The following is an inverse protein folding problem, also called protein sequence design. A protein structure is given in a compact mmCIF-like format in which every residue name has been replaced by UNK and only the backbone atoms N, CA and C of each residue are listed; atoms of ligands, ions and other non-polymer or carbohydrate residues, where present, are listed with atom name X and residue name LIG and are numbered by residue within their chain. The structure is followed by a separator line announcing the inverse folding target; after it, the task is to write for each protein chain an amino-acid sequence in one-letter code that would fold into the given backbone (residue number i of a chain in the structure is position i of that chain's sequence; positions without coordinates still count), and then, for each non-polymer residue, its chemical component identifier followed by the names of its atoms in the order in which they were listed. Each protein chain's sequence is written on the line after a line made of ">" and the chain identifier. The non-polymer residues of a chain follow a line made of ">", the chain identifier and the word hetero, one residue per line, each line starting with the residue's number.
data_IF_985278356284
#
_entry.id   IF_985278356284
#
_cell.length_a   1.000
_cell.length_b   1.000
_cell.length_c   1.000
_cell.angle_alpha   90.00
_cell.angle_beta   90.00
_cell.angle_gamma   90.00
#
_symmetry.space_group_name_H-M   'P 1'
#
loop_
_entity.id
_entity.type
_entity.pdbx_description
1 polymer ?
#
# COMPACT_ATOMS: atom_id res chain seq x y z
N UNK A 1 17.72 67.06 -10.14
CA UNK A 1 16.07 65.70 -10.55
C UNK A 1 16.47 65.02 -9.32
N UNK A 2 15.50 65.57 -8.29
CA UNK A 2 15.55 64.32 -7.09
C UNK A 2 14.91 63.50 -6.88
N UNK A 3 15.83 62.26 -6.92
CA UNK A 3 14.70 60.81 -6.87
C UNK A 3 13.55 60.71 -5.35
N UNK A 4 12.39 60.28 -5.00
CA UNK A 4 11.94 60.36 -3.69
C UNK A 4 12.41 58.77 -3.03
N UNK A 5 12.62 58.91 -1.91
CA UNK A 5 13.13 58.25 -0.58
C UNK A 5 12.45 56.61 -0.55
N UNK A 6 12.89 55.83 -0.20
CA UNK A 6 12.36 54.67 -0.18
C UNK A 6 11.24 54.59 1.17
N UNK A 7 10.24 54.27 0.12
CA UNK A 7 9.22 53.39 1.05
C UNK A 7 8.59 52.30 0.22
N UNK A 8 8.01 51.01 0.75
CA UNK A 8 7.01 50.36 0.22
C UNK A 8 7.38 48.99 -0.11
N UNK A 9 8.89 48.37 0.16
CA UNK A 9 9.02 47.52 -0.61
C UNK A 9 9.10 45.90 0.79
N UNK A 10 8.83 46.63 2.12
CA UNK A 10 8.66 45.87 2.83
C UNK A 10 6.89 45.83 3.22
N UNK A 11 6.11 46.61 2.93
CA UNK A 11 4.44 46.21 3.09
C UNK A 11 4.22 45.30 2.33
N UNK A 12 4.38 45.32 0.91
CA UNK A 12 4.11 44.49 -0.54
C UNK A 12 4.73 42.72 -0.13
N UNK A 13 6.08 42.82 0.51
CA UNK A 13 6.01 41.60 0.97
C UNK A 13 5.09 41.20 2.32
N UNK A 14 5.14 41.62 3.30
CA UNK A 14 4.15 41.24 4.48
C UNK A 14 2.68 40.67 3.91
N UNK A 15 2.02 41.33 2.33
CA UNK A 15 0.77 41.65 2.20
C UNK A 15 1.18 39.77 1.69
N UNK A 16 2.08 39.87 0.47
CA UNK A 16 2.18 38.62 0.09
C UNK A 16 2.51 37.28 0.88
N UNK A 17 3.43 37.66 2.38
CA UNK A 17 3.26 36.35 2.75
C UNK A 17 1.93 36.07 3.91
N UNK A 18 1.53 37.25 4.65
CA UNK A 18 0.06 36.87 4.99
C UNK A 18 -1.02 36.15 4.37
N UNK A 19 -0.86 36.60 2.50
CA UNK A 19 -2.25 36.16 2.02
C UNK A 19 -1.34 34.68 1.72
N UNK A 20 -0.22 34.40 1.52
CA UNK A 20 0.42 32.97 1.45
C UNK A 20 0.31 32.06 2.46
N UNK A 21 0.13 32.69 3.92
CA UNK A 21 -0.05 31.74 5.11
C UNK A 21 -1.80 31.69 5.15
N UNK A 22 -2.81 32.54 5.19
CA UNK A 22 -3.90 31.92 4.82
C UNK A 22 -4.41 30.81 3.55
N UNK A 23 -3.72 30.89 2.68
CA UNK A 23 -3.81 29.78 1.34
C UNK A 23 -3.37 28.51 2.16
N UNK A 24 -2.04 28.24 3.12
CA UNK A 24 -2.18 26.96 3.92
C UNK A 24 -3.02 26.45 5.01
N UNK A 25 -3.95 27.52 5.57
CA UNK A 25 -4.70 27.24 6.90
C UNK A 25 -5.65 26.54 6.80
N UNK A 26 -6.57 26.88 5.34
CA UNK A 26 -7.20 26.10 4.97
C UNK A 26 -7.25 24.75 5.15
N UNK A 27 -7.35 23.77 5.85
CA UNK A 27 -7.73 21.98 5.87
C UNK A 27 -8.20 21.91 4.64
N UNK A 28 -7.46 21.55 3.38
CA UNK A 28 -8.07 21.10 2.22
C UNK A 28 -8.69 19.71 3.15
N UNK A 29 -9.44 18.97 3.13
CA UNK A 29 -9.68 17.14 3.85
C UNK A 29 -8.67 16.99 2.74
N UNK A 30 -8.24 15.45 2.70
CA UNK A 30 -8.17 14.77 1.83
C UNK A 30 -8.79 14.18 1.03
N UNK A 31 -9.36 14.77 -0.06
CA UNK A 31 -9.96 14.55 -0.67
C UNK A 31 -10.00 12.53 -1.16
N UNK A 32 -10.47 12.04 -0.52
CA UNK A 32 -10.32 10.37 -0.54
C UNK A 32 -11.12 10.12 -1.87
N UNK A 33 -11.34 9.75 -3.15
CA UNK A 33 -12.43 9.67 -4.36
C UNK A 33 -12.88 8.15 -3.26
N UNK A 34 -13.99 8.45 -3.39
CA UNK A 34 -14.64 7.57 -3.44
C UNK A 34 -14.74 5.87 -4.29
N UNK A 35 -14.29 5.07 -3.80
CA UNK A 35 -14.00 3.87 -3.88
C UNK A 35 -15.40 3.42 -5.07
N UNK A 36 -15.13 3.20 -6.67
CA UNK A 36 -16.19 2.75 -7.06
C UNK A 36 -16.62 0.65 -6.46
N UNK A 37 -18.58 1.07 -6.36
CA UNK A 37 -18.82 0.43 -5.65
C UNK A 37 -18.31 -0.98 -6.34
N UNK A 38 -17.90 -2.04 -5.51
CA UNK A 38 -17.50 -3.52 -6.83
C UNK A 38 -15.92 -3.69 -6.59
N UNK A 39 -15.11 -2.92 -6.15
CA UNK A 39 -13.84 -3.19 -5.76
C UNK A 39 -13.31 -3.43 -4.46
N UNK A 40 -13.17 -4.64 -3.92
CA UNK A 40 -12.78 -5.13 -2.59
C UNK A 40 -11.20 -5.34 -2.70
N UNK A 41 -10.87 -3.81 -2.71
CA UNK A 41 -9.80 -3.13 -2.16
C UNK A 41 -9.73 -3.65 -0.85
N UNK A 42 -8.16 -4.51 -0.08
CA UNK A 42 -7.90 -4.90 0.86
C UNK A 42 -8.02 -3.84 1.69
N UNK A 43 -8.72 -2.76 1.82
CA UNK A 43 -8.58 -1.23 2.49
C UNK A 43 -7.59 -1.33 3.97
N UNK A 44 -7.20 -2.39 4.40
CA UNK A 44 -6.55 -2.73 5.52
C UNK A 44 -4.93 -2.11 5.14
N UNK A 45 -3.92 -2.10 4.10
CA UNK A 45 -2.81 -1.20 4.22
C UNK A 45 -3.14 -0.35 3.47
N UNK A 46 -4.46 0.46 3.46
CA UNK A 46 -4.51 2.32 3.18
C UNK A 46 -4.67 2.75 5.05
N UNK A 47 -5.44 1.68 5.97
CA UNK A 47 -4.78 2.64 6.80
C UNK A 47 -3.89 2.33 8.11
N UNK A 48 -3.03 0.84 7.68
CA UNK A 48 -2.51 -0.04 8.23
C UNK A 48 -0.90 0.36 7.57
N UNK A 49 0.04 0.09 8.40
CA UNK A 49 1.09 -0.45 8.01
C UNK A 49 1.98 -1.50 8.47
N UNK A 50 2.52 -2.29 7.90
CA UNK A 50 2.66 -3.46 8.91
C UNK A 50 4.08 -3.81 8.76
N UNK A 51 4.99 -3.36 10.15
CA UNK A 51 6.33 -3.92 9.80
C UNK A 51 7.28 -4.66 10.96
N UNK A 52 7.90 -5.12 11.03
CA UNK A 52 8.41 -5.62 9.34
C UNK A 52 7.65 -6.59 9.05
N UNK A 53 7.42 -6.52 7.27
CA UNK A 53 5.80 -7.42 6.40
C UNK A 53 6.66 -8.52 6.35
N UNK A 54 8.55 -9.14 5.97
CA UNK A 54 9.23 -9.67 5.52
C UNK A 54 9.88 -10.08 7.23
N UNK A 55 9.94 -11.77 7.91
CA UNK A 55 10.41 -11.59 9.02
C UNK A 55 11.36 -13.67 8.89
N UNK A 56 12.33 -13.26 9.66
CA UNK A 56 13.44 -14.38 9.59
C UNK A 56 12.32 -15.74 10.12
N UNK A 57 12.38 -16.51 9.00
CA UNK A 57 12.08 -18.32 9.46
C UNK A 57 12.60 -18.31 10.91
N UNK A 58 11.75 -19.32 11.51
CA UNK A 58 12.04 -20.07 13.09
C UNK A 58 12.61 -19.48 13.72
N UNK A 59 12.09 -17.95 13.56
CA UNK A 59 12.92 -17.05 14.50
C UNK A 59 11.64 -16.36 15.36
N UNK A 60 11.65 -15.79 16.99
CA UNK A 60 10.61 -14.90 17.24
C UNK A 60 10.99 -13.86 17.02
N UNK A 61 10.25 -13.11 16.29
CA UNK A 61 10.21 -12.09 15.90
C UNK A 61 8.82 -10.88 16.22
N UNK A 62 8.90 -9.62 16.34
CA UNK A 62 7.83 -8.93 17.03
C UNK A 62 7.77 -8.10 15.91
N UNK A 63 6.67 -8.40 15.42
CA UNK A 63 5.58 -7.65 14.25
C UNK A 63 4.88 -6.46 14.92
N UNK A 64 4.61 -5.04 14.23
CA UNK A 64 3.80 -4.53 14.36
C UNK A 64 3.02 -3.88 13.28
N UNK A 65 1.41 -3.69 13.75
CA UNK A 65 0.94 -2.94 12.47
C UNK A 65 -0.09 -1.66 13.36
N UNK A 66 0.34 -0.83 12.16
CA UNK A 66 0.69 0.72 12.88
C UNK A 66 -0.71 1.22 12.07
N UNK A 67 -1.31 2.18 13.15
CA UNK A 67 -1.97 3.12 12.27
C UNK A 67 -1.71 4.06 12.31
N UNK A 68 -2.17 4.77 10.74
CA UNK A 68 -1.75 5.97 10.04
C UNK A 68 -2.86 6.79 10.50
N UNK A 69 -4.03 6.82 11.44
CA UNK A 69 -4.87 7.72 11.79
C UNK A 69 -4.72 7.98 13.24
N UNK A 70 -4.52 8.98 13.54
CA UNK A 70 -4.44 9.20 15.20
C UNK A 70 -5.53 9.33 16.36
N UNK A 71 -6.44 9.06 15.40
CA UNK A 71 -8.07 8.26 16.10
C UNK A 71 -8.02 6.92 16.32
N UNK A 72 -7.33 6.22 16.13
CA UNK A 72 -7.24 4.61 16.98
C UNK A 72 -6.01 4.58 17.46
N UNK A 73 -6.05 3.47 18.93
CA UNK A 73 -7.01 2.87 19.37
C UNK A 73 -8.49 3.53 19.26
N UNK A 74 -9.70 3.14 19.26
CA UNK A 74 -11.06 3.70 20.17
C UNK A 74 -10.85 3.59 21.31
N UNK A 75 -11.29 4.45 22.04
CA UNK A 75 -11.43 4.00 23.28
C UNK A 75 -12.31 3.16 24.37
N UNK A 76 -13.66 2.87 23.34
CA UNK A 76 -14.82 2.15 23.73
C UNK A 76 -14.75 0.88 22.99
N UNK A 77 -13.50 0.57 22.87
CA UNK A 77 -13.24 -0.80 21.86
C UNK A 77 -12.48 -1.64 22.48
N UNK A 78 -12.31 -3.31 22.53
CA UNK A 78 -11.16 -3.86 22.63
C UNK A 78 -11.00 -4.52 21.10
N UNK A 79 -9.75 -4.90 21.63
CA UNK A 79 -9.23 -5.51 20.25
C UNK A 79 -9.07 -7.22 20.19
N UNK A 80 -9.12 -8.17 19.40
CA UNK A 80 -8.75 -9.69 19.31
C UNK A 80 -8.10 -9.50 18.03
N UNK A 81 -7.36 -10.67 17.94
CA UNK A 81 -6.24 -11.08 16.73
C UNK A 81 -6.64 -13.00 17.09
N UNK A 82 -7.16 -13.15 15.31
CA UNK A 82 -6.72 -14.20 14.87
C UNK A 82 -5.86 -14.62 14.17
N UNK A 83 -4.16 -15.58 14.37
CA UNK A 83 -3.44 -16.04 13.56
C UNK A 83 -3.35 -16.80 12.96
N UNK A 84 -3.12 -17.30 11.63
CA UNK A 84 -3.48 -18.10 10.94
C UNK A 84 -2.37 -18.44 9.82
N UNK A 85 -0.91 -19.61 10.45
CA UNK A 85 -0.10 -20.24 9.69
C UNK A 85 -0.62 -20.66 8.31
N UNK A 86 -0.26 -19.95 6.86
CA UNK A 86 -0.77 -20.98 5.83
C UNK A 86 -0.16 -21.86 5.30
N UNK A 87 1.26 -22.23 5.42
CA UNK A 87 1.70 -22.83 4.61
C UNK A 87 1.48 -24.51 4.74
N UNK A 88 1.71 -24.55 6.09
CA UNK A 88 0.58 -26.47 6.62
C UNK A 88 -0.43 -26.52 6.53
N UNK A 89 -1.23 -25.75 6.42
CA UNK A 89 -2.78 -26.19 6.90
C UNK A 89 -3.62 -26.41 4.93
N UNK A 90 -2.99 -25.26 4.21
CA UNK A 90 -3.87 -25.63 2.86
C UNK A 90 -3.09 -27.22 2.55
N UNK A 91 -2.48 -28.06 2.92
CA UNK A 91 -2.35 -29.35 2.16
C UNK A 91 -2.81 -30.36 3.59
N UNK A 92 -3.32 -29.84 4.49
CA UNK A 92 -4.10 -31.01 5.25
C UNK A 92 -5.61 -30.58 5.61
N UNK A 93 -6.55 -30.58 4.58
CA UNK A 93 -7.83 -30.76 4.83
C UNK A 93 -8.53 -30.88 6.19
N UNK A 94 -7.68 -29.64 7.43
CA UNK A 94 -9.11 -29.53 8.00
C UNK A 94 -8.23 -27.88 8.31
N UNK A 95 -8.94 -26.95 8.32
CA UNK A 95 -9.06 -25.62 8.89
C UNK A 95 -9.25 -25.66 10.33
N UNK A 96 -7.51 -25.20 10.87
CA UNK A 96 -7.59 -25.47 12.05
C UNK A 96 -8.48 -23.83 12.59
N UNK A 97 -9.46 -24.22 13.54
CA UNK A 97 -10.06 -23.24 14.30
C UNK A 97 -8.69 -22.12 15.26
N UNK A 98 -8.19 -21.10 14.52
CA UNK A 98 -7.85 -20.67 14.93
C UNK A 98 -8.36 -19.58 16.49
N UNK A 99 -7.86 -19.90 17.38
CA UNK A 99 -8.72 -19.00 18.19
C UNK A 99 -8.19 -17.77 18.65
N UNK A 100 -8.81 -16.53 18.33
CA UNK A 100 -8.63 -15.31 18.53
C UNK A 100 -8.67 -15.30 20.24
N UNK A 101 -7.22 -14.53 20.17
CA UNK A 101 -6.63 -13.86 21.47
C UNK A 101 -6.83 -12.41 21.43
N UNK A 102 -7.15 -12.40 22.89
CA UNK A 102 -6.28 -10.57 23.26
C UNK A 102 -5.62 -10.04 22.39
N UNK A 103 -5.88 -8.88 22.38
CA UNK A 103 -4.51 -7.84 21.88
C UNK A 103 -5.14 -6.69 22.38
N UNK A 104 -3.71 -5.73 23.22
CA UNK A 104 -4.43 -4.72 23.39
C UNK A 104 -3.42 -3.89 22.65
N UNK A 105 -3.67 -2.49 21.88
CA UNK A 105 -3.01 -1.49 21.04
C UNK A 105 -2.35 -1.11 22.14
N UNK A 106 -1.20 -0.37 21.33
CA UNK A 106 0.15 0.42 22.32
C UNK A 106 0.75 1.32 21.54
N UNK A 107 0.60 2.97 21.70
CA UNK A 107 0.73 4.19 20.80
C UNK A 107 0.38 3.95 19.35
N UNK A 108 -0.91 4.09 18.91
CA UNK A 108 -1.32 3.32 17.97
C UNK A 108 -0.97 2.05 17.28
N UNK A 109 -0.44 1.19 17.75
CA UNK A 109 -0.03 -0.41 17.22
C UNK A 109 -0.48 -1.24 17.84
N UNK A 110 -0.79 -2.68 17.24
CA UNK A 110 -0.62 -3.76 17.61
C UNK A 110 0.68 -4.31 18.05
N UNK A 111 1.39 -4.68 18.68
CA UNK A 111 2.24 -5.24 18.53
C UNK A 111 2.28 -6.89 19.03
N UNK A 112 2.65 -7.63 17.98
CA UNK A 112 2.41 -9.04 18.36
C UNK A 112 4.13 -10.03 18.12
N UNK A 113 4.37 -10.33 19.43
CA UNK A 113 5.61 -11.04 18.95
C UNK A 113 5.13 -12.55 19.18
N UNK A 114 5.70 -12.86 18.09
CA UNK A 114 5.44 -14.55 17.81
C UNK A 114 6.87 -15.38 17.24
N UNK A 115 6.67 -16.36 17.21
CA UNK A 115 7.74 -17.58 16.64
C UNK A 115 6.98 -17.87 15.00
N UNK A 116 7.93 -17.42 14.32
CA UNK A 116 7.50 -18.01 12.99
C UNK A 116 8.04 -18.92 12.22
N UNK A 117 7.32 -20.32 12.37
CA UNK A 117 7.86 -21.26 11.58
C UNK A 117 7.83 -21.47 10.42
N UNK A 118 8.83 -22.35 9.90
CA UNK A 118 9.21 -22.34 8.39
C UNK A 118 9.00 -21.30 7.49
N UNK A 119 9.27 -21.38 6.37
CA UNK A 119 9.17 -20.47 5.13
C UNK A 119 6.89 -20.21 4.78
N UNK A 120 6.65 -19.10 4.90
CA UNK A 120 5.24 -19.52 4.43
C UNK A 120 4.71 -18.11 5.16
N UNK A 121 3.48 -17.56 4.32
CA UNK A 121 3.20 -16.56 4.52
C UNK A 121 1.95 -16.97 6.22
N UNK A 122 1.69 -15.74 6.86
CA UNK A 122 0.81 -15.86 8.54
C UNK A 122 0.32 -14.74 7.99
N UNK A 123 -1.13 -15.08 8.52
CA UNK A 123 -1.91 -14.20 8.31
C UNK A 123 -2.96 -13.70 10.11
N UNK A 124 -2.69 -12.21 10.47
CA UNK A 124 -3.06 -11.82 11.23
C UNK A 124 -4.63 -11.14 10.85
N UNK A 125 -5.66 -11.57 11.18
CA UNK A 125 -6.92 -10.94 11.55
C UNK A 125 -7.15 -10.46 12.79
N UNK A 126 -7.19 -9.35 12.32
CA UNK A 126 -7.70 -8.04 14.03
C UNK A 126 -9.93 -7.54 13.73
N UNK A 127 -10.02 -7.75 14.94
CA UNK A 127 -11.19 -7.13 15.01
C UNK A 127 -11.40 -6.47 16.40
N UNK A 128 -12.50 -5.58 15.61
CA UNK A 128 -12.69 -4.55 17.50
C UNK A 128 -14.32 -5.30 17.54
N UNK A 129 -14.08 -5.19 18.94
CA UNK A 129 -15.01 -5.61 19.68
C UNK A 129 -16.02 -4.55 20.66
N UNK A 130 -17.12 -3.79 20.26
CA UNK A 130 -17.81 -3.01 21.11
C UNK A 130 -18.31 -3.84 22.55
N UNK A 131 -18.46 -2.86 23.37
CA UNK A 131 -19.31 -2.93 24.78
C UNK A 131 -20.30 -3.74 25.27
N UNK A 132 -21.47 -3.52 23.36
CA UNK A 132 -22.64 -4.55 23.15
C UNK A 132 -21.91 -6.02 22.31
N UNK A 133 -20.87 -6.17 22.68
CA UNK A 133 -20.31 -7.08 21.85
C UNK A 133 -20.09 -7.70 20.48
N UNK A 134 -20.91 -6.61 19.64
CA UNK A 134 -20.56 -7.06 18.45
C UNK A 134 -19.02 -6.64 17.68
N UNK A 135 -18.89 -7.75 17.36
CA UNK A 135 -17.36 -8.12 16.38
C UNK A 135 -17.62 -7.03 14.98
N UNK A 136 -16.69 -6.13 14.86
CA UNK A 136 -16.51 -6.09 13.28
C UNK A 136 -14.62 -5.88 13.21
N UNK A 137 -14.29 -6.49 12.04
CA UNK A 137 -13.15 -6.61 11.54
C UNK A 137 -11.84 -4.92 11.35
N UNK A 138 -11.11 -4.98 11.89
CA UNK A 138 -10.58 -3.89 11.72
C UNK A 138 -9.80 -4.13 9.84
N UNK A 139 -8.81 -5.27 10.14
CA UNK A 139 -7.90 -5.49 8.59
C UNK A 139 -7.76 -7.10 8.77
N UNK A 140 -7.01 -7.79 7.78
CA UNK A 140 -6.55 -8.82 7.32
C UNK A 140 -4.80 -8.50 7.00
N UNK A 141 -3.96 -8.82 7.81
CA UNK A 141 -2.72 -8.33 7.51
C UNK A 141 -1.84 -9.54 7.17
N UNK A 142 -0.84 -9.29 6.66
CA UNK A 142 0.32 -10.27 5.61
C UNK A 142 1.42 -10.27 6.46
N UNK A 143 1.57 -11.55 6.89
CA UNK A 143 3.45 -11.18 7.46
C UNK A 143 4.12 -12.38 6.29
N UNK A 144 5.12 -12.41 5.65
CA UNK A 144 6.11 -13.70 4.99
C UNK A 144 7.47 -13.81 6.12
N UNK A 145 7.51 -15.04 6.41
CA UNK A 145 9.16 -15.54 6.80
C UNK A 145 9.55 -16.10 6.25
N UNK A 146 10.58 -15.95 5.84
CA UNK A 146 11.73 -16.49 5.17
C UNK A 146 13.03 -17.29 5.93
N UNK A 147 13.61 -18.03 4.69
CA UNK A 147 14.84 -18.71 5.14
C UNK A 147 16.08 -17.97 4.80
N UNK A 148 17.37 -17.87 5.64
CA UNK A 148 18.13 -17.35 5.22
C UNK A 148 18.86 -16.91 4.08
N UNK A 149 18.25 -17.89 3.34
CA UNK A 149 19.03 -17.84 1.65
C UNK A 149 18.05 -16.57 0.75
N UNK A 150 16.88 -16.80 1.12
CA UNK A 150 15.86 -15.53 0.73
C UNK A 150 15.90 -14.50 1.53
N UNK A 151 15.73 -14.34 3.07
CA UNK A 151 15.43 -13.44 3.97
C UNK A 151 16.97 -12.42 4.16
N UNK A 152 18.06 -12.42 3.29
CA UNK A 152 18.65 -11.77 3.17
C UNK A 152 19.30 -11.30 1.65
N UNK A 153 18.09 -11.62 1.39
CA UNK A 153 17.99 -10.55 -0.34
C UNK A 153 16.64 -9.31 0.01
N UNK A 154 16.80 -8.00 -0.64
CA UNK A 154 16.14 -7.46 -0.66
C UNK A 154 15.08 -7.62 -1.30
N UNK A 155 13.68 -7.63 -0.73
CA UNK A 155 12.36 -7.77 -1.30
C UNK A 155 12.26 -6.22 -2.17
N UNK A 156 11.81 -6.38 -3.43
CA UNK A 156 11.50 -5.28 -4.16
C UNK A 156 9.77 -6.06 -4.29
N UNK A 157 9.06 -4.61 -4.46
CA UNK A 157 7.43 -4.52 -4.69
C UNK A 157 7.38 -4.34 -5.99
N UNK A 158 6.62 -5.26 -6.48
CA UNK A 158 6.15 -4.65 -8.48
C UNK A 158 5.23 -5.23 -8.34
N UNK A 159 4.50 -4.57 -10.20
CA UNK A 159 2.87 -5.41 -10.05
C UNK A 159 3.83 -5.41 -12.06
N UNK A 160 3.94 -6.39 -12.91
CA UNK A 160 4.01 -6.87 -13.82
C UNK A 160 2.78 -7.16 -15.00
N UNK A 161 1.26 -6.86 -14.26
CA UNK A 161 0.60 -6.78 -15.20
C UNK A 161 -0.61 -5.98 -14.95
N UNK A 162 -0.86 -4.82 -15.74
CA UNK A 162 -1.38 -3.61 -15.69
C UNK A 162 -1.54 -3.13 -17.19
N UNK A 163 -3.37 -2.75 -17.14
CA UNK A 163 -3.84 -2.41 -18.61
C UNK A 163 -3.80 -0.57 -18.30
N UNK A 164 -3.88 0.03 -19.38
CA UNK A 164 -4.30 1.38 -19.67
C UNK A 164 -5.55 1.23 -20.82
N UNK A 165 -6.10 2.87 -21.20
CA UNK A 165 -6.74 3.08 -22.19
C UNK A 165 -6.59 2.61 -23.34
N UNK A 166 -5.04 1.86 -23.89
CA UNK A 166 -4.19 2.12 -24.74
C UNK A 166 -5.39 0.41 -25.23
N UNK A 167 -5.92 -0.10 -23.70
CA UNK A 167 -6.94 -1.71 -24.19
C UNK A 167 -7.74 -1.21 -23.44
N UNK A 168 -8.19 -2.08 -22.62
CA UNK A 168 -9.47 -2.24 -21.78
C UNK A 168 -9.10 -1.38 -20.59
N UNK A 169 -8.15 -0.70 -20.04
CA UNK A 169 -8.06 0.31 -19.17
C UNK A 169 -8.37 1.77 -19.24
N UNK A 170 -9.07 2.34 -18.05
CA UNK A 170 -9.62 3.50 -18.35
C UNK A 170 -8.24 4.71 -18.27
N UNK A 171 -7.09 4.54 -17.35
CA UNK A 171 -6.30 5.72 -17.37
C UNK A 171 -5.20 5.38 -18.47
N UNK A 172 -4.58 6.90 -18.62
CA UNK A 172 -3.12 6.83 -19.72
C UNK A 172 -2.05 6.35 -19.41
N UNK A 173 -1.55 5.55 -20.33
CA UNK A 173 -0.15 4.97 -19.65
C UNK A 173 0.49 5.54 -18.50
N UNK A 174 0.68 6.96 -19.09
CA UNK A 174 1.90 7.52 -17.85
C UNK A 174 1.09 8.05 -16.73
N UNK A 175 -0.06 8.00 -16.21
CA UNK A 175 -0.62 7.64 -15.07
C UNK A 175 -0.83 6.88 -14.22
N UNK A 176 -0.58 5.63 -15.06
CA UNK A 176 -0.82 4.39 -14.70
C UNK A 176 0.33 3.84 -14.00
N UNK A 177 1.48 4.31 -14.64
CA UNK A 177 3.20 4.63 -14.01
C UNK A 177 2.97 5.58 -13.09
N UNK A 178 2.62 6.17 -13.08
CA UNK A 178 2.60 7.65 -12.04
C UNK A 178 1.96 6.86 -10.56
N UNK A 179 0.81 6.24 -10.69
CA UNK A 179 -0.37 5.61 -9.88
C UNK A 179 0.89 4.48 -9.22
N UNK A 180 1.72 3.40 -9.80
CA UNK A 180 2.60 2.40 -9.76
C UNK A 180 3.31 3.01 -8.64
N UNK A 181 4.36 3.97 -8.88
CA UNK A 181 5.23 4.42 -8.23
C UNK A 181 4.85 4.90 -6.53
N UNK A 182 3.24 6.10 -6.75
CA UNK A 182 2.79 6.18 -5.57
C UNK A 182 2.31 5.25 -4.85
N UNK A 183 1.59 4.33 -5.08
CA UNK A 183 1.58 2.72 -4.34
C UNK A 183 2.89 2.11 -3.95
N UNK A 184 3.77 2.47 -4.18
CA UNK A 184 4.87 2.17 -3.80
C UNK A 184 5.88 1.32 -4.36
N UNK A 185 5.57 1.03 -5.74
CA UNK A 185 6.17 -0.30 -6.25
C UNK A 185 7.31 0.47 -6.81
N UNK A 186 8.41 -0.79 -6.83
CA UNK A 186 9.84 -0.62 -7.02
C UNK A 186 10.12 -0.89 -8.47
N UNK A 187 9.35 -1.75 -9.06
CA UNK A 187 9.09 -2.16 -10.35
C UNK A 187 7.73 -2.25 -11.04
N UNK A 188 7.55 -2.10 -12.52
CA UNK A 188 6.44 -2.67 -13.45
C UNK A 188 6.40 -2.72 -14.63
N UNK A 189 5.36 -3.38 -14.96
CA UNK A 189 4.94 -3.43 -16.46
C UNK A 189 3.87 -2.66 -17.05
N UNK A 190 3.57 -2.12 -17.71
CA UNK A 190 2.41 -2.11 -18.29
C UNK A 190 2.60 -2.91 -19.35
N UNK A 191 1.20 -3.64 -19.60
CA UNK A 191 0.81 -5.32 -20.16
C UNK A 191 -0.04 -4.92 -21.08
N UNK A 192 -0.62 -4.11 -22.15
CA UNK A 192 -2.13 -3.37 -22.67
C UNK A 192 -2.14 -4.84 -23.53
N UNK A 193 -3.12 -5.43 -23.42
CA UNK A 193 -3.23 -6.09 -24.73
C UNK A 193 -3.10 -6.27 -26.13
N UNK A 194 -1.95 -7.02 -26.72
CA UNK A 194 -1.52 -6.82 -27.93
C UNK A 194 -1.30 -5.44 -28.48
N UNK A 195 -0.85 -4.70 -27.37
CA UNK A 195 -0.18 -3.40 -27.64
C UNK A 195 1.35 -3.07 -26.84
N UNK A 196 2.26 -3.84 -27.32
CA UNK A 196 3.50 -3.73 -26.55
C UNK A 196 4.34 -2.16 -26.86
N UNK A 197 3.51 -1.79 -27.97
CA UNK A 197 4.45 0.21 -28.38
C UNK A 197 3.49 0.82 -26.79
N UNK A 198 2.47 0.44 -26.15
CA UNK A 198 1.97 1.45 -25.08
C UNK A 198 3.58 1.13 -23.83
N UNK A 199 3.79 0.24 -24.03
CA UNK A 199 4.82 -0.23 -22.86
C UNK A 199 5.80 0.50 -23.32
N UNK A 200 6.64 0.89 -24.22
CA UNK A 200 7.89 1.48 -24.99
C UNK A 200 7.45 3.19 -24.56
N UNK A 201 6.28 3.70 -25.30
CA UNK A 201 5.94 5.02 -24.96
C UNK A 201 6.11 5.13 -23.33
N UNK A 202 5.89 4.53 -22.42
CA UNK A 202 5.90 4.82 -20.87
C UNK A 202 7.24 4.59 -20.50
N UNK A 203 8.36 3.89 -21.25
CA UNK A 203 9.17 4.07 -20.97
C UNK A 203 10.14 5.45 -21.32
N UNK A 204 10.07 5.90 -22.34
CA UNK A 204 10.82 6.77 -23.49
C UNK A 204 10.26 8.59 -22.52
N UNK A 205 8.79 8.08 -22.36
CA UNK A 205 8.51 8.99 -21.27
C UNK A 205 8.86 9.41 -20.14
N UNK A 206 9.19 8.44 -19.53
CA UNK A 206 9.85 7.92 -18.13
C UNK A 206 11.37 8.38 -17.60
N UNK A 207 11.94 8.12 -19.13
CA UNK A 207 13.78 8.14 -19.19
C UNK A 207 14.16 9.04 -18.41
N UNK A 208 13.59 10.11 -18.79
CA UNK A 208 14.73 11.45 -17.95
C UNK A 208 13.60 12.30 -16.66
N UNK A 209 12.78 11.52 -16.35
CA UNK A 209 12.40 11.94 -14.76
C UNK A 209 13.25 11.18 -13.74
N UNK A 210 13.24 11.97 -12.44
CA UNK A 210 13.86 11.30 -11.66
C UNK A 210 13.18 10.41 -10.55
N UNK A 211 12.38 9.63 -11.33
CA UNK A 211 11.70 8.60 -10.73
C UNK A 211 12.17 7.33 -10.01
N UNK A 212 11.94 6.71 -8.97
CA UNK A 212 12.78 6.27 -8.53
C UNK A 212 11.77 4.54 -8.85
N UNK A 213 11.63 3.98 -9.83
CA UNK A 213 10.65 3.22 -10.61
C UNK A 213 11.79 1.93 -11.99
N UNK A 214 11.78 1.21 -11.79
CA UNK A 214 12.12 0.14 -12.72
C UNK A 214 11.13 0.23 -13.54
N UNK A 215 10.75 0.62 -15.22
CA UNK A 215 9.52 0.17 -15.94
C UNK A 215 10.11 -0.81 -16.91
N UNK A 216 9.76 -2.23 -16.61
CA UNK A 216 9.98 -2.87 -17.81
C UNK A 216 9.07 -3.08 -18.86
N UNK A 217 9.44 -3.47 -20.21
CA UNK A 217 8.67 -3.27 -21.37
C UNK A 217 7.90 -4.70 -21.39
N UNK A 218 6.74 -4.77 -21.94
CA UNK A 218 5.68 -5.76 -21.30
C UNK A 218 4.01 -5.65 -22.48
N UNK A 219 3.41 -6.54 -22.69
CA UNK A 219 1.97 -7.00 -23.33
C UNK A 219 1.56 -8.17 -22.90
N UNK A 220 0.04 -8.08 -22.84
CA UNK A 220 -0.68 -8.84 -22.81
C UNK A 220 -1.01 -9.74 -23.85
N UNK A 221 -0.30 -10.90 -24.14
CA UNK A 221 -0.36 -11.53 -25.61
C UNK A 221 -1.52 -12.37 -25.52
N UNK A 222 -2.58 -12.63 -26.58
CA UNK A 222 -3.25 -13.42 -26.76
C UNK A 222 -3.48 -14.40 -28.24
N UNK A 223 -3.02 -15.40 -27.55
CA UNK A 223 -2.78 -16.33 -28.15
C UNK A 223 -3.98 -16.78 -29.56
N UNK A 224 -4.26 -16.90 -30.76
CA UNK A 224 -5.24 -17.22 -31.43
C UNK A 224 -5.50 -18.56 -31.10
N UNK A 225 -7.50 -18.85 -30.70
CA UNK A 225 -7.69 -20.09 -29.92
C UNK A 225 -7.26 -20.69 -29.03
N UNK A 226 -6.70 -19.66 -28.02
CA UNK A 226 -6.17 -20.04 -27.08
C UNK A 226 -6.75 -19.34 -25.65
N UNK A 227 -7.25 -19.82 -24.50
CA UNK A 227 -8.21 -19.24 -23.69
C UNK A 227 -7.04 -18.41 -22.48
N UNK A 228 -5.82 -18.74 -22.56
CA UNK A 228 -4.63 -18.14 -21.48
C UNK A 228 -4.12 -17.16 -22.14
N UNK A 229 -3.94 -15.76 -21.67
CA UNK A 229 -3.42 -14.79 -22.03
C UNK A 229 -2.00 -15.20 -21.21
N UNK A 230 -0.92 -14.67 -22.11
CA UNK A 230 0.48 -14.32 -21.04
C UNK A 230 0.97 -13.10 -21.14
N UNK A 231 1.69 -13.02 -20.60
CA UNK A 231 2.53 -11.48 -19.61
C UNK A 231 3.89 -11.85 -19.89
#
# INVERSE_FOLDING_TARGET
>A
MKWPSKLSFSLVFFVILMVGLSLFASGQGLFTPALPSGLKVNTADRYFEVWPKIVPADVETTVRIISRYETFPKADCTYRVTYTPVGRYAVKSGWVKASAEPIIPQNNAFEIRRFFESEQEHIFRIEEVKADGKAREVGTFHVYSLKPDLFVLRPYKGDIHMHSYRSDGREAPGYVIGAGRRAGLDFMALTDHRNYAASLEVIELFKSLPVDLKIFPGEEVHPPDNPVHFV
#
